data_IF_486593307613
#
_entry.id   IF_486593307613
#
_cell.length_a   1.000
_cell.length_b   1.000
_cell.length_c   1.000
_cell.angle_alpha   90.00
_cell.angle_beta   90.00
_cell.angle_gamma   90.00
#
_symmetry.space_group_name_H-M   'P 1'
#
loop_
_entity.id
_entity.type
_entity.pdbx_description
1 polymer ?
#
# COMPACT_ATOMS: atom_id res chain seq x y z
N UNK A 1 31.78 -14.95 22.68
CA UNK A 1 31.39 -15.85 21.82
C UNK A 1 30.10 -15.08 21.33
N UNK A 2 29.54 -15.62 20.29
CA UNK A 2 28.89 -14.72 19.40
C UNK A 2 27.34 -15.60 18.97
N UNK A 3 26.26 -15.33 19.13
CA UNK A 3 24.79 -15.69 19.37
C UNK A 3 23.89 -15.48 18.37
N UNK A 4 23.60 -16.38 17.23
CA UNK A 4 23.16 -16.55 16.20
C UNK A 4 21.45 -16.48 16.24
N UNK A 5 20.68 -15.47 15.81
CA UNK A 5 19.15 -15.57 16.34
C UNK A 5 18.63 -15.36 14.99
N UNK A 6 17.99 -16.58 14.28
CA UNK A 6 17.41 -16.54 13.49
C UNK A 6 16.03 -15.64 13.66
N UNK A 7 16.15 -14.97 12.02
CA UNK A 7 14.67 -14.59 11.54
C UNK A 7 14.20 -14.72 10.17
N UNK A 8 12.56 -14.68 10.44
CA UNK A 8 11.95 -14.19 11.40
C UNK A 8 11.56 -15.55 12.76
N UNK A 9 11.34 -15.14 13.79
CA UNK A 9 11.25 -15.87 14.93
C UNK A 9 9.48 -15.58 15.68
N UNK A 10 9.77 -16.09 17.14
CA UNK A 10 8.75 -15.65 18.00
C UNK A 10 8.80 -14.55 18.71
N UNK A 11 9.95 -13.83 18.41
CA UNK A 11 10.19 -12.09 19.43
C UNK A 11 9.89 -11.15 17.99
N UNK A 12 9.98 -11.59 16.73
CA UNK A 12 10.03 -10.58 15.76
C UNK A 12 9.61 -11.75 14.66
N UNK A 13 7.91 -12.14 14.75
CA UNK A 13 7.72 -12.96 13.83
C UNK A 13 7.81 -12.53 12.37
N UNK A 14 7.36 -13.19 10.74
CA UNK A 14 7.00 -12.67 9.84
C UNK A 14 5.99 -11.75 9.86
N UNK A 15 5.61 -10.79 8.78
CA UNK A 15 4.70 -10.20 8.06
C UNK A 15 3.41 -10.82 8.52
N UNK A 16 2.00 -10.66 8.38
CA UNK A 16 0.92 -11.49 8.14
C UNK A 16 1.12 -11.53 6.37
N UNK A 17 0.13 -12.62 5.96
CA UNK A 17 0.05 -12.93 4.55
C UNK A 17 -1.20 -12.15 4.12
N UNK A 18 -1.36 -12.22 3.04
CA UNK A 18 -2.24 -11.04 2.55
C UNK A 18 -2.69 -11.25 1.01
N UNK A 19 -4.56 -11.57 0.20
CA UNK A 19 -4.85 -11.73 -0.77
C UNK A 19 -5.17 -10.27 -1.25
N UNK A 20 -4.97 -10.12 -2.55
CA UNK A 20 -5.75 -9.13 -3.50
C UNK A 20 -5.62 -9.66 -4.88
N UNK A 21 -6.83 -9.51 -5.31
CA UNK A 21 -7.63 -9.46 -6.98
C UNK A 21 -7.15 -8.78 -7.68
N UNK A 22 -6.43 -8.83 -8.84
CA UNK A 22 -6.06 -8.02 -9.82
C UNK A 22 -6.97 -8.35 -11.25
N UNK A 23 -6.73 -6.95 -11.82
CA UNK A 23 -7.79 -7.29 -13.29
C UNK A 23 -6.64 -8.36 -14.43
N UNK A 24 -7.83 -8.89 -15.42
CA UNK A 24 -6.83 -10.33 -16.30
C UNK A 24 -5.91 -9.25 -16.80
N UNK A 25 -4.86 -10.12 -17.35
CA UNK A 25 -3.47 -9.30 -17.60
C UNK A 25 -2.72 -8.42 -17.29
N UNK A 26 -2.56 -8.10 -15.97
CA UNK A 26 -2.26 -8.04 -15.09
C UNK A 26 -0.87 -8.72 -14.65
N UNK A 27 0.63 -8.62 -14.64
CA UNK A 27 1.52 -9.43 -14.12
C UNK A 27 1.73 -9.01 -12.42
N UNK A 28 2.37 -9.94 -11.82
CA UNK A 28 3.36 -9.28 -10.49
C UNK A 28 4.88 -9.62 -10.54
N UNK A 29 5.44 -8.25 -9.79
CA UNK A 29 7.42 -8.41 -9.87
C UNK A 29 7.17 -8.21 -8.48
N UNK A 30 8.34 -8.57 -7.94
CA UNK A 30 9.38 -7.64 -6.57
C UNK A 30 9.80 -6.83 -6.92
N UNK A 31 9.37 -5.66 -6.54
CA UNK A 31 9.77 -4.13 -6.87
C UNK A 31 11.12 -4.17 -5.62
N UNK A 32 12.14 -3.42 -6.00
CA UNK A 32 13.21 -2.67 -5.13
C UNK A 32 12.15 -2.26 -3.83
N UNK A 33 12.32 -2.60 -2.33
CA UNK A 33 12.13 -1.93 -1.61
C UNK A 33 10.54 -2.15 -1.34
N UNK A 34 9.86 -2.91 -1.77
CA UNK A 34 8.27 -3.55 -1.43
C UNK A 34 8.24 -4.77 -1.26
N UNK A 35 6.89 -5.17 -0.66
CA UNK A 35 6.68 -6.69 -0.70
C UNK A 35 6.19 -7.58 -1.98
N UNK A 36 5.71 -6.66 -3.25
CA UNK A 36 5.38 -6.99 -4.40
C UNK A 36 4.85 -5.62 -4.98
N UNK A 37 4.65 -5.96 -6.46
CA UNK A 37 4.08 -4.63 -7.13
C UNK A 37 3.09 -5.66 -8.37
N UNK A 38 2.23 -5.01 -9.13
CA UNK A 38 1.07 -5.19 -9.67
C UNK A 38 1.38 -4.57 -10.98
N UNK A 39 1.47 -4.54 -12.17
CA UNK A 39 1.13 -3.74 -13.11
C UNK A 39 0.40 -4.16 -14.12
N UNK A 40 -0.57 -3.42 -14.48
CA UNK A 40 -1.44 -3.27 -15.51
C UNK A 40 -1.10 -3.06 -17.10
N UNK A 41 -1.54 -3.53 -18.03
CA UNK A 41 -0.84 -3.04 -19.28
C UNK A 41 -0.98 -1.68 -19.62
N UNK A 42 -0.19 -1.41 -20.66
CA UNK A 42 0.67 -0.41 -21.11
C UNK A 42 -0.06 0.18 -21.84
N UNK A 43 -0.80 1.61 -21.65
CA UNK A 43 -1.66 2.39 -22.28
C UNK A 43 -0.97 4.06 -22.36
N UNK A 44 -0.64 4.24 -23.62
CA UNK A 44 0.04 5.11 -24.13
C UNK A 44 1.36 6.04 -23.26
N UNK A 45 1.93 4.59 -22.94
CA UNK A 45 3.64 4.88 -22.61
C UNK A 45 3.01 4.74 -21.29
N UNK A 46 2.32 4.81 -20.24
CA UNK A 46 2.18 4.37 -19.02
C UNK A 46 1.80 3.42 -18.69
N UNK A 47 2.07 2.52 -17.46
CA UNK A 47 1.79 1.43 -16.78
C UNK A 47 0.94 1.40 -15.24
N UNK A 48 -0.74 1.27 -15.37
CA UNK A 48 -1.13 1.72 -13.88
C UNK A 48 -0.58 0.24 -13.41
N UNK A 49 -0.52 0.47 -12.35
CA UNK A 49 0.51 0.14 -11.35
C UNK A 49 -0.27 -0.26 -9.49
N UNK A 50 -0.38 -1.05 -8.80
CA UNK A 50 -0.46 -1.42 -7.31
C UNK A 50 0.55 -1.49 -6.62
N UNK A 51 1.58 -1.32 -5.86
CA UNK A 51 2.70 -1.55 -5.37
C UNK A 51 2.42 -1.91 -3.35
N UNK A 52 3.20 -3.03 -2.89
CA UNK A 52 2.43 -3.50 -1.91
C UNK A 52 3.64 -3.23 -0.80
N UNK A 53 3.50 -2.63 0.51
CA UNK A 53 4.52 -2.41 1.15
C UNK A 53 4.17 -2.93 2.68
N UNK A 54 4.58 -3.47 3.41
CA UNK A 54 4.48 -3.97 4.75
C UNK A 54 5.27 -3.93 5.98
N UNK A 55 4.71 -3.10 7.07
CA UNK A 55 5.61 -2.40 8.11
C UNK A 55 4.80 -2.27 9.44
N UNK A 56 5.92 -2.46 10.62
CA UNK A 56 5.20 -2.65 12.16
C UNK A 56 4.99 -1.34 12.35
N UNK A 57 4.03 -0.84 13.04
CA UNK A 57 3.65 0.61 13.20
C UNK A 57 3.09 0.02 14.69
N UNK A 58 3.23 1.58 15.70
CA UNK A 58 2.98 1.36 16.66
C UNK A 58 1.28 1.48 16.23
N UNK A 59 0.89 1.12 17.34
CA UNK A 59 -1.12 1.23 17.64
C UNK A 59 -1.76 2.77 17.41
N UNK A 60 -0.76 3.34 18.29
CA UNK A 60 -1.47 4.78 18.62
C UNK A 60 -1.50 5.16 16.92
N UNK A 61 -0.59 5.41 16.18
CA UNK A 61 -0.40 6.21 14.92
C UNK A 61 -2.11 5.84 14.27
N UNK A 62 -2.26 7.05 13.49
CA UNK A 62 -3.75 6.75 12.95
C UNK A 62 -3.19 6.44 11.71
N UNK A 63 -4.24 5.32 10.75
CA UNK A 63 -3.87 4.26 9.36
C UNK A 63 -3.89 5.74 8.59
N UNK A 64 -4.69 7.13 8.84
CA UNK A 64 -5.27 7.77 7.99
C UNK A 64 -3.95 8.64 7.57
N UNK A 65 -3.35 9.10 8.98
CA UNK A 65 -1.68 10.19 9.02
C UNK A 65 -1.03 9.07 8.21
N UNK A 66 -0.86 7.73 8.31
CA UNK A 66 -0.21 7.08 7.54
C UNK A 66 -0.38 6.93 6.03
N UNK A 67 -1.59 6.82 5.29
CA UNK A 67 -1.80 6.86 4.06
C UNK A 67 -1.45 8.33 3.62
N UNK A 68 -2.08 9.68 4.42
CA UNK A 68 -1.51 10.97 4.08
C UNK A 68 0.18 11.08 3.68
N UNK A 69 0.70 10.69 4.89
CA UNK A 69 2.20 10.96 4.83
C UNK A 69 2.73 10.24 3.38
N UNK A 70 2.45 9.31 3.29
CA UNK A 70 2.87 8.33 2.32
C UNK A 70 2.32 9.12 0.31
N UNK A 71 1.15 9.99 0.45
CA UNK A 71 1.19 10.56 -0.76
C UNK A 71 1.58 12.37 -0.11
N UNK A 72 2.23 12.86 0.60
CA UNK A 72 3.08 14.03 0.86
C UNK A 72 4.06 13.38 0.83
N UNK A 73 4.91 12.51 0.89
CA UNK A 73 6.24 11.74 0.15
C UNK A 73 6.21 11.75 -1.43
N UNK A 74 5.72 11.40 -1.75
CA UNK A 74 5.13 11.24 -3.22
C UNK A 74 4.72 12.71 -4.24
N UNK A 75 5.10 13.51 -3.24
CA UNK A 75 4.78 14.85 -3.68
C UNK A 75 3.24 15.71 -4.32
N UNK A 76 2.43 14.84 -3.46
CA UNK A 76 1.37 15.24 -3.41
C UNK A 76 0.74 16.74 -2.97
N UNK A 77 0.46 17.80 -4.32
CA UNK A 77 0.52 19.10 -4.09
C UNK A 77 -1.36 19.31 -3.24
N UNK A 78 -1.59 18.51 -3.01
CA UNK A 78 -3.60 18.67 -2.44
C UNK A 78 -3.79 16.99 -2.09
N UNK A 79 -4.60 16.71 -0.70
CA UNK A 79 -4.90 15.43 -0.31
C UNK A 79 -6.28 15.62 -0.98
N UNK A 80 -7.28 15.18 -1.40
CA UNK A 80 -8.31 15.22 -1.99
C UNK A 80 -9.61 14.20 -1.39
N UNK A 81 -9.24 13.60 -0.17
CA UNK A 81 -9.78 13.44 1.04
C UNK A 81 -10.32 12.12 1.69
N UNK A 82 -10.71 11.62 2.53
CA UNK A 82 -10.57 10.37 2.55
C UNK A 82 -11.67 9.70 2.08
N UNK A 83 -10.84 8.63 1.76
CA UNK A 83 -12.31 7.84 0.94
C UNK A 83 -13.36 6.38 1.88
N UNK A 84 -12.49 6.33 2.40
CA UNK A 84 -12.85 5.23 3.78
C UNK A 84 -12.30 5.76 5.22
N UNK A 85 -13.14 5.19 6.21
CA UNK A 85 -13.21 5.30 7.65
C UNK A 85 -11.31 5.01 8.08
N UNK A 86 -10.65 5.30 9.24
CA UNK A 86 -9.45 5.03 9.29
C UNK A 86 -9.01 3.73 10.28
N UNK A 87 -9.89 3.10 10.67
CA UNK A 87 -9.91 1.55 10.91
C UNK A 87 -10.91 0.59 10.62
N UNK A 88 -10.36 -0.53 10.35
CA UNK A 88 -9.35 -0.96 10.07
C UNK A 88 -8.37 -1.02 8.73
N UNK A 89 -8.95 0.03 8.04
CA UNK A 89 -8.68 0.45 6.86
C UNK A 89 -8.89 2.03 6.31
N UNK A 90 -7.97 2.36 6.19
CA UNK A 90 -7.82 4.44 6.01
C UNK A 90 -7.47 4.26 4.09
N UNK A 91 -8.31 4.92 3.55
CA UNK A 91 -8.26 5.28 1.97
C UNK A 91 -7.76 6.81 1.75
N UNK A 92 -6.83 6.80 1.34
CA UNK A 92 -6.23 8.46 0.82
C UNK A 92 -6.01 8.71 -0.64
N UNK A 93 -6.61 9.63 -1.54
CA UNK A 93 -6.45 9.90 -2.56
C UNK A 93 -5.45 11.42 -2.86
N UNK A 94 -4.60 11.42 -3.89
CA UNK A 94 -4.27 12.49 -4.26
C UNK A 94 -3.98 12.44 -5.81
N UNK A 95 -3.92 13.90 -6.50
CA UNK A 95 -3.44 14.13 -7.82
C UNK A 95 -2.20 14.52 -7.94
N UNK A 96 -0.90 13.88 -8.49
CA UNK A 96 0.64 13.90 -8.75
C UNK A 96 1.22 14.30 -9.78
N UNK A 97 1.70 15.22 -10.20
CA UNK A 97 2.64 15.03 -11.56
C UNK A 97 3.76 14.40 -11.31
N UNK A 98 4.09 13.45 -12.51
CA UNK A 98 5.17 12.56 -12.78
C UNK A 98 5.70 12.57 -13.79
N UNK A 99 6.91 12.78 -14.25
CA UNK A 99 7.17 13.39 -15.34
C UNK A 99 6.26 14.10 -16.53
N UNK A 100 6.07 14.94 -16.19
CA UNK A 100 4.96 15.98 -16.87
C UNK A 100 3.48 15.90 -17.21
N UNK A 101 3.11 14.12 -16.32
CA UNK A 101 1.93 13.74 -16.62
C UNK A 101 1.32 13.62 -15.52
N UNK A 102 -0.34 14.12 -15.18
CA UNK A 102 -1.33 14.04 -14.71
C UNK A 102 -1.48 12.78 -14.35
N UNK A 103 -1.45 12.22 -12.96
CA UNK A 103 -1.45 10.90 -11.85
C UNK A 103 -2.36 11.13 -10.99
N UNK A 104 -3.40 10.11 -11.20
CA UNK A 104 -4.01 10.01 -9.79
C UNK A 104 -3.39 8.45 -9.04
N UNK A 105 -2.71 9.11 -7.69
CA UNK A 105 -2.42 8.08 -6.94
C UNK A 105 -3.68 7.37 -5.73
N UNK A 106 -4.03 6.57 -5.61
CA UNK A 106 -4.55 6.09 -4.28
C UNK A 106 -3.85 4.98 -2.91
N UNK A 107 -3.59 5.70 -1.94
CA UNK A 107 -3.30 4.92 -0.79
C UNK A 107 -4.26 4.39 -0.20
N UNK A 108 -4.16 2.80 0.19
CA UNK A 108 -5.39 2.00 1.28
C UNK A 108 -4.20 1.88 2.43
N UNK A 109 -4.03 2.14 3.50
CA UNK A 109 -2.86 1.17 4.61
C UNK A 109 -4.45 0.93 5.29
N UNK A 110 -4.32 -0.92 5.86
CA UNK A 110 -4.70 -1.55 6.26
C UNK A 110 -3.93 -1.80 7.37
N UNK A 111 -4.21 -2.34 8.53
CA UNK A 111 -3.78 -2.33 10.14
C UNK A 111 -4.80 -3.47 10.86
N UNK A 112 -3.64 -4.15 11.27
CA UNK A 112 -4.19 -5.36 12.24
C UNK A 112 -3.01 -5.68 13.46
N UNK A 113 -3.60 -6.23 14.59
CA UNK A 113 -2.81 -6.97 15.41
C UNK A 113 -1.54 -7.00 14.96
N UNK A 114 -0.29 -6.72 15.44
CA UNK A 114 0.79 -7.90 14.86
C UNK A 114 1.08 -9.47 15.94
N UNK A 115 1.73 -9.70 15.23
CA UNK A 115 2.21 -11.16 15.55
C UNK A 115 2.58 -11.19 16.91
N UNK A 116 3.69 -10.38 17.32
CA UNK A 116 4.57 -10.42 18.35
C UNK A 116 3.62 -9.82 19.43
N UNK A 117 4.08 -9.93 20.77
CA UNK A 117 4.05 -9.30 21.80
C UNK A 117 4.16 -7.81 21.98
N UNK A 118 4.27 -7.40 21.46
CA UNK A 118 5.02 -6.19 21.50
C UNK A 118 4.07 -4.67 21.44
N UNK A 119 2.97 -4.73 21.20
CA UNK A 119 1.79 -3.77 21.44
C UNK A 119 2.03 -2.92 19.67
N UNK A 120 2.51 -3.53 18.70
CA UNK A 120 2.13 -3.22 17.27
C UNK A 120 1.49 -3.68 16.61
N UNK A 121 1.39 -3.10 15.44
CA UNK A 121 0.77 -3.50 14.58
C UNK A 121 1.40 -3.46 12.89
N UNK A 122 0.58 -4.65 12.81
CA UNK A 122 1.76 -5.07 11.34
C UNK A 122 0.13 -4.38 9.99
N UNK A 123 0.68 -3.43 9.30
CA UNK A 123 0.10 -2.22 8.43
C UNK A 123 0.58 -3.18 7.24
N UNK A 124 -0.41 -2.70 6.07
CA UNK A 124 0.10 -3.42 4.63
C UNK A 124 0.00 -1.59 4.15
N UNK A 125 0.67 -1.12 3.43
CA UNK A 125 0.68 0.18 2.63
C UNK A 125 0.26 -0.58 1.22
N UNK A 126 -1.23 -0.15 0.23
CA UNK A 126 -1.12 0.04 -1.12
C UNK A 126 -0.74 0.95 -1.99
N UNK A 127 0.07 1.19 -2.56
CA UNK A 127 0.04 3.07 -3.38
C UNK A 127 -0.21 2.24 -4.60
N UNK A 128 -1.78 2.38 -5.68
CA UNK A 128 -2.01 2.41 -6.75
C UNK A 128 -1.77 3.60 -7.40
N UNK A 129 -1.42 3.90 -8.44
CA UNK A 129 -0.69 4.67 -9.22
C UNK A 129 -1.47 4.64 -10.55
N UNK A 130 -2.29 5.95 -11.26
CA UNK A 130 -2.84 5.62 -12.65
C UNK A 130 -3.04 7.08 -13.61
N UNK A 131 -2.97 7.05 -14.40
CA UNK A 131 -2.75 8.21 -15.28
C UNK A 131 -4.38 9.10 -14.59
N UNK A 132 -4.33 10.47 -14.16
CA UNK A 132 -5.61 10.76 -14.67
C UNK A 132 -6.65 11.02 -15.80
N UNK A 133 -7.89 10.93 -15.71
CA UNK A 133 -9.00 10.42 -16.39
C UNK A 133 -8.71 9.21 -17.34
N UNK A 134 -8.12 8.38 -16.71
CA UNK A 134 -8.01 6.89 -17.36
C UNK A 134 -9.28 6.14 -16.67
N UNK A 135 -9.63 4.90 -17.39
CA UNK A 135 -10.79 4.25 -16.56
C UNK A 135 -10.28 3.86 -15.43
N UNK A 136 -10.62 4.23 -14.08
CA UNK A 136 -10.82 3.54 -12.47
C UNK A 136 -10.89 2.22 -12.27
N UNK A 137 -9.67 1.70 -11.66
CA UNK A 137 -9.74 -0.17 -11.75
C UNK A 137 -8.86 0.04 -10.17
N UNK A 138 -8.35 1.52 -9.59
CA UNK A 138 -7.83 1.09 -8.07
C UNK A 138 -8.90 0.65 -7.06
N UNK A 139 -9.92 1.31 -7.01
CA UNK A 139 -10.63 0.84 -5.94
C UNK A 139 -11.29 -0.70 -6.06
N UNK A 140 -11.36 -1.51 -7.09
CA UNK A 140 -11.70 -2.47 -7.46
C UNK A 140 -10.88 -3.62 -6.76
N UNK A 141 -9.59 -2.91 -7.20
CA UNK A 141 -8.31 -3.37 -6.68
C UNK A 141 -8.43 -3.67 -5.05
N UNK A 142 -8.55 -2.26 -4.54
CA UNK A 142 -8.07 -1.90 -3.17
C UNK A 142 -9.14 -2.48 -2.41
N UNK A 143 -10.67 -2.60 -3.17
CA UNK A 143 -11.87 -3.73 -2.36
C UNK A 143 -11.28 -5.31 -2.19
N UNK A 144 -10.82 -5.78 -2.84
CA UNK A 144 -9.99 -6.99 -3.07
C UNK A 144 -9.31 -7.32 -1.89
N UNK A 145 -8.66 -6.35 -1.11
CA UNK A 145 -7.19 -6.53 -0.09
C UNK A 145 -7.76 -6.87 0.84
N UNK A 146 -7.18 -8.24 1.75
CA UNK A 146 -7.77 -9.02 2.47
C UNK A 146 -6.34 -9.33 3.53
N UNK A 147 -6.41 -9.33 4.84
CA UNK A 147 -5.53 -10.09 5.82
C UNK A 147 -6.11 -10.95 6.07
N UNK A 148 -5.07 -12.17 5.97
CA UNK A 148 -5.34 -13.03 7.02
C UNK A 148 -4.95 -13.46 8.24
#
# INVERSE_FOLDING_TARGET
MTVTVPWPNEASPGLRPFQISVPGGWTAIEPPGALIAFLGPERAGFRPNVVVFGERLPEDLPLGDVAEQVLLDLGADSILRPVAPDDPVAIREATVTVEGRGCRHLVLVAGQPDLSAGGLRTVHILLGTQLAGAPDVLPDIFSSFSCE
#
